data_IF_770986656185
#
_entry.id   IF_770986656185
#
_cell.length_a   1.000
_cell.length_b   1.000
_cell.length_c   1.000
_cell.angle_alpha   90.00
_cell.angle_beta   90.00
_cell.angle_gamma   90.00
#
_symmetry.space_group_name_H-M   'P 1'
#
loop_
_entity.id
_entity.type
_entity.pdbx_description
1 polymer ?
#
# COMPACT_ATOMS: atom_id res chain seq x y z
N UNK A 1 -6.28 -10.11 -15.00
CA UNK A 1 -4.86 -9.04 -14.29
C UNK A 1 -4.93 -9.50 -13.07
N UNK A 2 -3.58 -10.01 -12.87
CA UNK A 2 -3.27 -10.68 -11.41
C UNK A 2 -2.17 -9.51 -11.02
N UNK A 3 -2.11 -9.18 -9.87
CA UNK A 3 -0.94 -8.52 -9.47
C UNK A 3 -0.21 -9.15 -8.18
N UNK A 4 0.30 -9.48 -8.78
CA UNK A 4 1.04 -10.56 -7.40
C UNK A 4 2.20 -9.45 -6.71
N UNK A 5 2.55 -8.73 -7.41
CA UNK A 5 3.65 -7.51 -6.46
C UNK A 5 3.00 -6.89 -5.49
N UNK A 6 1.36 -6.47 -5.57
CA UNK A 6 0.71 -5.66 -4.53
C UNK A 6 0.15 -6.36 -3.35
N UNK A 7 0.53 -8.14 -3.51
CA UNK A 7 0.54 -8.65 -2.59
C UNK A 7 1.73 -9.00 -2.03
N UNK A 8 2.52 -9.41 -2.78
CA UNK A 8 3.96 -8.94 -2.06
C UNK A 8 3.88 -7.66 -0.82
N UNK A 9 3.94 -6.32 -1.57
CA UNK A 9 4.25 -5.41 -0.80
C UNK A 9 3.51 -5.06 0.23
N UNK A 10 2.64 -5.47 0.48
CA UNK A 10 1.27 -5.67 1.82
C UNK A 10 1.63 -6.69 2.47
N UNK A 11 2.48 -7.90 2.47
CA UNK A 11 2.65 -8.57 3.11
C UNK A 11 4.09 -8.59 3.45
N UNK A 12 4.63 -7.82 2.78
CA UNK A 12 6.27 -7.41 3.15
C UNK A 12 6.90 -6.20 4.38
N UNK A 13 5.62 -5.04 4.03
CA UNK A 13 5.28 -4.46 4.85
C UNK A 13 4.87 -4.61 6.07
N UNK A 14 3.72 -5.41 6.02
CA UNK A 14 2.99 -5.70 7.81
C UNK A 14 3.97 -6.30 8.34
N UNK A 15 4.25 -7.68 7.50
CA UNK A 15 5.54 -8.63 7.96
C UNK A 15 6.48 -7.42 8.79
N UNK A 16 7.23 -7.23 8.31
CA UNK A 16 8.54 -5.64 9.21
C UNK A 16 7.68 -5.08 10.13
N UNK A 17 6.51 -4.57 10.06
CA UNK A 17 5.74 -3.60 10.96
C UNK A 17 5.87 -4.55 11.97
N UNK A 18 5.48 -5.72 12.38
CA UNK A 18 5.39 -6.40 13.68
C UNK A 18 6.52 -7.11 14.19
N UNK A 19 7.80 -6.85 13.49
CA UNK A 19 9.34 -6.85 14.17
C UNK A 19 9.20 -5.60 14.91
N UNK A 20 9.01 -4.53 14.32
CA UNK A 20 9.33 -2.84 14.73
C UNK A 20 8.61 -2.91 16.31
N UNK A 21 9.22 -2.05 16.81
CA UNK A 21 8.67 -1.14 18.47
C UNK A 21 8.38 0.31 18.25
N UNK A 22 7.16 -0.27 17.14
CA UNK A 22 6.02 0.75 16.71
C UNK A 22 5.86 1.50 17.63
N UNK A 23 5.24 2.92 17.53
CA UNK A 23 4.31 3.84 18.75
C UNK A 23 2.39 3.48 17.73
N UNK A 24 2.15 3.90 18.83
CA UNK A 24 0.28 3.55 18.63
C UNK A 24 -0.25 3.97 17.06
N UNK A 25 0.46 5.38 16.87
CA UNK A 25 0.54 6.51 15.56
C UNK A 25 0.94 5.35 14.50
N UNK A 26 1.96 5.16 14.51
CA UNK A 26 2.88 4.16 13.25
C UNK A 26 2.04 2.70 13.21
N UNK A 27 1.65 1.93 14.25
CA UNK A 27 0.49 1.19 13.85
C UNK A 27 -0.90 1.34 13.28
N UNK A 28 -1.19 2.61 13.39
CA UNK A 28 -2.87 2.42 13.05
C UNK A 28 -2.25 3.41 11.72
N UNK A 29 -1.13 4.15 10.96
CA UNK A 29 -0.89 4.33 9.81
C UNK A 29 -0.66 2.93 8.91
N UNK A 30 -0.30 1.94 9.48
CA UNK A 30 0.31 0.37 8.79
C UNK A 30 -1.22 -0.39 8.83
N UNK A 31 -1.91 0.31 10.08
CA UNK A 31 -3.23 -0.06 10.05
C UNK A 31 -4.43 0.12 8.27
N UNK A 32 -3.84 1.57 8.24
CA UNK A 32 -4.64 2.07 7.37
C UNK A 32 -4.19 1.80 6.11
N UNK A 33 -3.08 1.47 5.81
CA UNK A 33 -2.57 1.07 4.39
C UNK A 33 -2.53 -0.26 4.44
N UNK A 34 -2.66 -1.19 5.29
CA UNK A 34 -3.15 -2.67 4.91
C UNK A 34 -4.85 -2.32 4.11
N UNK A 35 -5.37 -1.93 5.39
CA UNK A 35 -6.71 -1.86 4.91
C UNK A 35 -6.97 -1.43 3.15
N UNK A 36 -6.57 -0.04 2.80
CA UNK A 36 -6.34 0.30 1.50
C UNK A 36 -5.91 -0.65 0.70
N UNK A 37 -4.84 -0.94 1.00
CA UNK A 37 -4.01 -2.02 0.06
C UNK A 37 -5.33 -3.64 -0.43
N UNK A 38 -5.83 -3.83 0.42
CA UNK A 38 -6.74 -5.02 0.81
C UNK A 38 -7.77 -4.79 0.22
N UNK A 39 -8.33 -3.63 0.19
CA UNK A 39 -9.27 -3.44 -0.93
C UNK A 39 -9.24 -3.16 -2.39
N UNK A 40 -7.67 -2.42 -2.76
CA UNK A 40 -7.40 -2.78 -4.09
C UNK A 40 -7.46 -3.98 -4.44
N UNK A 41 -6.37 -4.98 -3.67
CA UNK A 41 -6.56 -6.32 -4.12
C UNK A 41 -7.76 -6.90 -3.99
N UNK A 42 -9.12 -6.82 -3.12
CA UNK A 42 -10.10 -6.93 -3.80
C UNK A 42 -10.94 -6.41 -4.85
N UNK A 43 -10.26 -5.65 -5.46
CA UNK A 43 -11.03 -5.20 -6.91
C UNK A 43 -10.44 -5.89 -7.65
N UNK A 44 -9.21 -5.97 -7.27
CA UNK A 44 -7.82 -6.80 -8.65
C UNK A 44 -8.88 -8.23 -8.84
N UNK A 45 -9.07 -8.97 -7.68
CA UNK A 45 -10.13 -10.47 -7.56
C UNK A 45 -10.91 -10.05 -8.63
N UNK A 46 -11.56 -9.29 -8.08
CA UNK A 46 -12.83 -9.20 -8.50
C UNK A 46 -12.81 -8.38 -10.01
N UNK A 47 -11.66 -8.46 -10.74
CA UNK A 47 -11.60 -7.95 -12.15
C UNK A 47 -12.31 -6.29 -12.34
N UNK A 48 -12.13 -5.52 -11.53
CA UNK A 48 -13.06 -3.97 -11.09
C UNK A 48 -11.69 -2.90 -11.11
N UNK A 49 -10.61 -3.61 -11.68
CA UNK A 49 -9.06 -2.33 -11.58
C UNK A 49 -9.21 -1.26 -12.52
N UNK A 50 -10.38 -1.20 -13.21
CA UNK A 50 -10.12 0.35 -14.06
C UNK A 50 -11.87 0.79 -13.46
N UNK A 51 -12.95 0.70 -12.50
CA UNK A 51 -13.99 0.91 -11.91
C UNK A 51 -13.10 1.96 -11.15
N UNK A 52 -13.39 3.10 -11.63
CA UNK A 52 -13.77 4.51 -10.55
C UNK A 52 -14.65 4.09 -9.38
N UNK A 53 -14.12 4.86 -8.43
CA UNK A 53 -14.97 4.74 -7.07
C UNK A 53 -16.05 6.44 -7.05
N UNK A 54 -16.43 6.73 -6.49
CA UNK A 54 -17.40 8.19 -6.17
C UNK A 54 -16.89 9.04 -6.30
N UNK A 55 -15.35 9.08 -5.91
CA UNK A 55 -14.30 10.07 -5.90
C UNK A 55 -13.04 10.12 -7.83
N UNK A 56 -13.81 9.80 -8.50
CA UNK A 56 -13.38 9.13 -9.86
C UNK A 56 -11.54 8.54 -9.44
N UNK A 57 -11.78 7.74 -8.17
CA UNK A 57 -10.44 6.88 -8.56
C UNK A 57 -10.28 5.86 -8.60
N UNK A 58 -9.39 4.96 -10.00
CA UNK A 58 -9.35 3.69 -9.66
C UNK A 58 -8.62 3.13 -8.77
N UNK A 59 -8.58 1.56 -8.31
CA UNK A 59 -8.16 0.89 -7.63
C UNK A 59 -6.11 1.21 -7.38
N UNK A 60 -5.78 1.43 -8.41
CA UNK A 60 -4.46 1.86 -8.56
C UNK A 60 -3.72 3.22 -7.85
N UNK A 61 -5.11 4.18 -8.21
CA UNK A 61 -4.69 5.71 -7.70
C UNK A 61 -4.61 6.04 -6.23
N UNK A 62 -5.90 4.81 -5.32
CA UNK A 62 -5.96 4.43 -4.42
C UNK A 62 -4.60 3.16 -3.78
N UNK A 63 -3.80 2.64 -4.44
CA UNK A 63 -2.84 2.17 -3.77
C UNK A 63 -1.71 3.25 -3.80
N UNK A 64 -1.64 4.18 -4.93
CA UNK A 64 -0.54 4.85 -4.64
C UNK A 64 -1.14 6.35 -3.56
N UNK A 65 -2.30 6.67 -3.23
CA UNK A 65 -2.67 7.56 -2.37
C UNK A 65 -2.67 6.34 -0.82
N UNK A 66 -2.55 5.45 -0.65
CA UNK A 66 -2.48 4.76 -0.14
C UNK A 66 -0.90 4.81 0.97
N UNK A 67 -0.06 4.40 -0.08
CA UNK A 67 1.81 4.33 -0.32
C UNK A 67 2.10 5.63 0.42
N UNK A 68 1.79 6.87 -0.15
CA UNK A 68 1.78 8.78 0.07
C UNK A 68 1.47 8.88 0.95
N UNK A 69 -0.46 8.27 1.51
CA UNK A 69 -0.59 8.66 2.93
C UNK A 69 0.10 7.97 4.17
N UNK A 70 0.58 6.71 4.03
CA UNK A 70 1.44 6.15 4.98
C UNK A 70 3.04 6.61 4.94
N UNK A 71 3.42 7.12 3.75
CA UNK A 71 4.71 7.48 4.00
C UNK A 71 4.72 8.77 5.11
N UNK A 72 3.78 9.80 4.98
CA UNK A 72 3.68 10.99 5.32
C UNK A 72 3.03 10.61 7.09
N UNK A 73 2.60 9.81 7.36
CA UNK A 73 2.00 9.53 8.23
C UNK A 73 3.08 8.66 9.67
N UNK A 74 3.92 7.81 8.78
CA UNK A 74 4.87 7.34 9.23
C UNK A 74 5.75 8.00 10.46
N UNK A 75 5.97 7.76 11.96
CA UNK A 75 6.82 8.68 12.43
C UNK A 75 8.34 7.85 12.19
N UNK A 76 8.28 6.35 12.34
CA UNK A 76 9.62 5.52 11.91
C UNK A 76 10.12 6.21 11.02
N UNK A 77 11.11 6.02 10.65
CA UNK A 77 12.41 6.06 9.50
C UNK A 77 12.42 4.83 8.75
N UNK A 78 12.46 3.98 9.68
CA UNK A 78 13.01 2.64 8.73
C UNK A 78 12.03 1.87 7.94
N UNK A 79 10.86 1.98 8.75
CA UNK A 79 9.92 1.48 8.22
C UNK A 79 8.88 2.35 6.83
N UNK A 80 9.46 4.23 7.44
CA UNK A 80 9.25 4.66 6.51
C UNK A 80 10.01 4.62 5.04
N UNK A 81 11.04 4.49 4.92
CA UNK A 81 12.40 3.87 3.77
C UNK A 81 11.46 2.62 3.04
N UNK A 82 11.35 1.39 4.38
CA UNK A 82 11.14 0.32 3.29
C UNK A 82 10.01 0.65 2.83
N UNK A 83 8.74 1.29 2.77
CA UNK A 83 7.54 1.59 2.29
C UNK A 83 7.95 2.68 1.29
N UNK A 84 8.82 3.39 1.41
CA UNK A 84 9.92 4.40 -0.30
C UNK A 84 10.30 3.11 -0.87
N UNK A 85 10.81 2.17 -0.87
CA UNK A 85 11.45 1.44 -1.37
C UNK A 85 10.46 0.45 -2.80
N UNK A 86 9.58 -0.21 -1.27
CA UNK A 86 8.21 -1.04 -2.13
C UNK A 86 7.83 0.05 -3.07
N UNK A 87 7.41 1.20 -2.69
CA UNK A 87 6.49 2.07 -3.84
C UNK A 87 7.50 2.16 -4.91
N UNK A 88 8.60 2.40 -4.83
CA UNK A 88 9.61 2.52 -5.75
C UNK A 88 9.60 1.24 -6.95
N UNK A 89 9.73 -0.10 -5.90
CA UNK A 89 9.41 -1.04 -7.18
C UNK A 89 7.99 -1.32 -7.48
N UNK A 90 7.24 -1.36 -7.19
CA UNK A 90 5.84 -1.34 -7.91
C UNK A 90 6.02 -0.03 -8.85
N UNK A 91 6.48 0.64 -8.93
CA UNK A 91 6.93 2.00 -10.43
C UNK A 91 7.20 0.87 -11.27
N UNK A 92 8.90 0.53 -10.77
CA UNK A 92 9.62 -0.10 -11.41
C UNK A 92 8.94 -1.39 -12.19
N UNK A 93 8.13 -1.98 -11.59
CA UNK A 93 7.49 -3.30 -12.69
C UNK A 93 6.33 -2.64 -13.39
N UNK A 94 6.04 -1.48 -13.26
CA UNK A 94 5.02 -0.63 -13.96
C UNK A 94 3.62 -1.24 -13.50
N UNK A 95 3.84 -1.43 -12.31
CA UNK A 95 2.22 -1.89 -11.43
C UNK A 95 1.55 -0.25 -10.98
N UNK A 96 2.48 0.34 -10.90
CA UNK A 96 2.17 2.36 -10.50
C UNK A 96 2.64 2.58 -11.63
N UNK A 97 1.89 3.74 -11.76
CA UNK A 97 2.73 5.10 -12.74
C UNK A 97 4.37 5.34 -11.90
#
# INVERSE_FOLDING_TARGET
>A
MTYPEIRHVRHYIVSNSLMMPLDEHDRNAIAWFRDGVDAVLTAVRNGKTAVRDAEGFTPLDRLQAAFAGAYLLLNDSELRDLLHAQWNWLIAKGVLP
#
